data_IF_329878990482
#
_entry.id   IF_329878990482
#
_cell.length_a   1.000
_cell.length_b   1.000
_cell.length_c   1.000
_cell.angle_alpha   90.00
_cell.angle_beta   90.00
_cell.angle_gamma   90.00
#
_symmetry.space_group_name_H-M   'P 1'
#
loop_
_entity.id
_entity.type
_entity.pdbx_description
1 polymer ?
#
# COMPACT_ATOMS: atom_id res chain seq x y z
N UNK A 1 8.69 28.98 -25.37
CA UNK A 1 8.25 28.11 -24.28
C UNK A 1 9.51 28.22 -23.46
N UNK A 2 9.80 28.63 -21.85
CA UNK A 2 10.43 27.53 -21.16
C UNK A 2 9.71 26.47 -20.53
N UNK A 3 9.28 25.12 -20.85
CA UNK A 3 8.83 24.74 -20.26
C UNK A 3 8.98 25.08 -18.55
N UNK A 4 8.01 25.10 -18.01
CA UNK A 4 8.13 25.32 -16.38
C UNK A 4 8.97 24.07 -15.87
N UNK A 5 9.79 23.80 -15.27
CA UNK A 5 10.09 23.01 -14.64
C UNK A 5 8.93 22.54 -13.19
N UNK A 6 8.60 21.77 -13.30
CA UNK A 6 7.69 21.16 -11.94
C UNK A 6 9.03 20.85 -11.05
N UNK A 7 8.60 21.30 -9.53
CA UNK A 7 9.48 21.23 -8.64
C UNK A 7 9.22 19.81 -8.16
N UNK A 8 10.77 19.87 -7.45
CA UNK A 8 10.90 18.08 -7.06
C UNK A 8 10.15 17.70 -5.96
N UNK A 9 8.85 18.97 -5.24
CA UNK A 9 8.09 18.42 -4.21
C UNK A 9 6.86 18.45 -4.87
N UNK A 10 6.21 19.04 -6.35
CA UNK A 10 5.65 18.77 -6.80
C UNK A 10 5.27 17.25 -7.38
N UNK A 11 7.13 16.88 -8.08
CA UNK A 11 6.80 15.41 -8.66
C UNK A 11 6.41 14.46 -7.96
N UNK A 12 6.89 14.69 -6.69
CA UNK A 12 6.67 13.59 -5.00
C UNK A 12 5.28 13.59 -5.01
N UNK A 13 4.58 14.83 -4.67
CA UNK A 13 2.99 15.03 -4.63
C UNK A 13 2.03 14.03 -5.71
N UNK A 14 2.37 14.26 -7.08
CA UNK A 14 1.61 13.85 -7.99
C UNK A 14 2.28 12.40 -7.72
N UNK A 15 3.62 11.91 -7.51
CA UNK A 15 3.36 10.54 -7.13
C UNK A 15 2.45 10.06 -6.02
N UNK A 16 2.35 10.67 -5.04
CA UNK A 16 1.71 10.04 -3.60
C UNK A 16 0.38 9.89 -4.15
N UNK A 17 -0.64 11.43 -4.95
CA UNK A 17 -1.98 11.31 -5.21
C UNK A 17 -1.87 10.18 -5.89
N UNK A 18 -0.65 9.65 -6.94
CA UNK A 18 -1.55 8.59 -8.11
C UNK A 18 -1.02 7.25 -7.11
N UNK A 19 -0.20 6.97 -6.16
CA UNK A 19 -0.57 5.87 -5.17
C UNK A 19 -1.40 5.61 -4.38
N UNK A 20 -2.44 6.50 -3.88
CA UNK A 20 -3.65 6.75 -3.53
C UNK A 20 -4.55 6.34 -4.15
N UNK A 21 -4.97 6.92 -5.40
CA UNK A 21 -5.57 6.33 -6.36
C UNK A 21 -5.62 4.86 -6.59
N UNK A 22 -4.59 3.76 -6.85
CA UNK A 22 -4.19 2.75 -7.10
C UNK A 22 -4.66 2.09 -5.35
N UNK A 23 -4.17 2.70 -4.50
CA UNK A 23 -4.20 1.87 -3.27
C UNK A 23 -6.34 2.11 -3.02
N UNK A 24 -6.77 2.78 -3.44
CA UNK A 24 -8.29 2.92 -3.77
C UNK A 24 -8.69 1.99 -4.45
N UNK A 25 -8.15 1.98 -5.49
CA UNK A 25 -8.80 1.12 -6.65
C UNK A 25 -8.65 -0.07 -6.55
N UNK A 26 -7.44 -0.75 -5.66
CA UNK A 26 -7.36 -1.71 -5.24
C UNK A 26 -8.45 -2.62 -4.03
N UNK A 27 -9.05 -1.58 -3.40
CA UNK A 27 -9.92 -1.67 -2.14
C UNK A 27 -11.21 -1.86 -3.24
N UNK A 28 -11.76 -0.98 -4.00
CA UNK A 28 -13.09 -1.03 -4.63
C UNK A 28 -12.94 -2.66 -5.42
N UNK A 29 -11.86 -2.92 -6.16
CA UNK A 29 -11.96 -4.17 -6.41
C UNK A 29 -12.15 -5.55 -5.48
N UNK A 30 -11.24 -5.19 -4.15
CA UNK A 30 -11.38 -6.57 -3.14
C UNK A 30 -13.03 -6.00 -2.56
N UNK A 31 -13.63 -5.39 -2.08
CA UNK A 31 -14.70 -4.50 -1.30
C UNK A 31 -15.55 -5.63 -1.65
N UNK A 32 -16.19 -6.08 -2.96
CA UNK A 32 -17.19 -6.87 -2.64
C UNK A 32 -17.40 -8.50 -2.35
N UNK A 33 -15.67 -8.76 -2.48
CA UNK A 33 -15.75 -10.09 -1.95
C UNK A 33 -15.21 -10.29 -0.44
N UNK A 34 -15.25 -8.65 -0.09
CA UNK A 34 -14.70 -8.47 1.59
C UNK A 34 -16.07 -8.62 2.69
N UNK A 35 -17.33 -8.18 1.62
CA UNK A 35 -18.45 -8.57 2.31
C UNK A 35 -18.46 -10.21 3.13
N UNK A 36 -18.45 -10.26 4.66
CA UNK A 36 -18.79 -11.86 5.42
C UNK A 36 -17.57 -12.59 4.75
N UNK A 37 -16.44 -11.54 4.81
CA UNK A 37 -15.06 -11.95 5.22
C UNK A 37 -14.62 -12.25 6.24
N UNK A 38 -14.00 -13.55 7.00
CA UNK A 38 -13.92 -13.34 8.88
C UNK A 38 -14.87 -12.41 9.29
N UNK A 39 -14.72 -11.75 10.06
CA UNK A 39 -15.91 -10.80 11.13
C UNK A 39 -16.06 -9.40 10.71
N UNK A 40 -15.97 -8.89 8.62
CA UNK A 40 -16.03 -7.80 8.22
C UNK A 40 -17.68 -7.70 8.02
N UNK A 41 -17.84 -6.78 8.68
CA UNK A 41 -19.18 -6.54 8.91
C UNK A 41 -19.42 -5.00 7.95
N UNK A 42 -20.67 -4.34 7.95
CA UNK A 42 -20.53 -2.95 7.13
C UNK A 42 -19.84 -1.64 7.88
N UNK A 43 -19.97 -1.74 8.92
CA UNK A 43 -19.59 -0.79 9.83
C UNK A 43 -17.87 -1.07 10.07
N UNK A 44 -17.06 -2.23 10.05
CA UNK A 44 -15.67 -2.28 9.40
C UNK A 44 -15.35 -2.09 8.01
N UNK A 45 -16.21 -2.20 7.14
CA UNK A 45 -15.93 -1.85 5.42
C UNK A 45 -16.34 -0.40 5.63
N UNK A 46 -16.78 0.15 6.12
CA UNK A 46 -17.25 1.52 6.18
C UNK A 46 -15.63 2.36 6.97
N UNK A 47 -15.30 1.64 8.19
CA UNK A 47 -14.00 2.09 8.76
C UNK A 47 -12.62 1.83 8.00
N UNK A 48 -12.81 1.06 7.54
CA UNK A 48 -11.59 0.91 6.13
C UNK A 48 -11.94 1.24 4.73
N UNK A 49 -12.77 1.71 4.42
CA UNK A 49 -13.17 3.02 3.50
C UNK A 49 -12.78 4.04 3.62
N UNK A 50 -13.05 4.69 4.90
CA UNK A 50 -12.31 6.09 5.60
C UNK A 50 -10.78 5.98 5.65
N UNK A 51 -10.41 4.74 6.33
CA UNK A 51 -8.80 4.66 6.14
C UNK A 51 -8.16 4.69 4.91
N UNK A 52 -8.79 4.20 3.83
CA UNK A 52 -8.32 3.94 2.45
C UNK A 52 -8.34 5.47 1.96
N UNK A 53 -9.50 6.39 2.18
CA UNK A 53 -9.79 8.14 1.99
C UNK A 53 -8.68 8.66 2.46
N UNK A 54 -7.86 8.15 3.72
CA UNK A 54 -7.01 8.75 4.42
C UNK A 54 -5.46 8.39 4.35
N UNK A 55 -5.33 7.38 3.42
CA UNK A 55 -4.16 6.36 3.47
C UNK A 55 -3.14 7.45 2.94
N UNK A 56 -1.96 7.37 3.43
CA UNK A 56 -0.35 7.99 3.27
C UNK A 56 -1.14 9.81 2.87
N UNK A 57 -1.79 10.13 3.66
CA UNK A 57 -2.13 11.65 3.77
C UNK A 57 -0.47 12.52 4.57
N UNK A 58 -0.33 11.85 5.63
CA UNK A 58 0.93 12.18 6.17
C UNK A 58 2.23 12.66 5.26
N UNK A 59 2.06 12.20 3.91
CA UNK A 59 3.30 11.97 3.36
C UNK A 59 3.10 13.75 2.27
N UNK A 60 2.43 14.56 2.74
CA UNK A 60 1.77 15.81 2.58
C UNK A 60 2.71 16.78 3.36
N UNK A 61 2.82 15.87 4.95
CA UNK A 61 3.46 16.82 6.05
C UNK A 61 5.03 16.97 5.50
N UNK A 62 5.31 18.10 5.62
CA UNK A 62 6.50 19.01 5.74
C UNK A 62 8.03 17.52 6.19
N UNK A 63 8.28 17.40 6.96
CA UNK A 63 8.98 16.50 7.85
C UNK A 63 8.76 15.02 6.85
N UNK A 64 7.62 14.68 5.90
CA UNK A 64 8.11 13.20 5.16
C UNK A 64 8.18 14.00 3.67
N UNK A 65 6.83 15.00 3.06
CA UNK A 65 7.25 15.67 1.66
C UNK A 65 8.61 15.83 1.19
N UNK A 66 9.33 16.73 2.26
CA UNK A 66 10.28 17.45 1.35
C UNK A 66 11.71 16.16 1.35
N UNK A 67 11.82 15.15 2.47
CA UNK A 67 13.13 14.46 2.55
C UNK A 67 12.26 13.12 1.04
N UNK A 68 11.48 12.77 1.19
CA UNK A 68 11.01 12.29 0.11
C UNK A 68 11.55 12.82 -1.33
N UNK A 69 10.74 13.94 -1.74
CA UNK A 69 10.89 15.03 -2.49
C UNK A 69 12.01 15.01 -3.35
N UNK A 70 13.45 15.16 -2.17
CA UNK A 70 14.90 15.46 -2.17
C UNK A 70 15.31 13.57 -2.56
N UNK A 71 15.01 12.88 -2.00
CA UNK A 71 15.50 11.81 -1.71
C UNK A 71 15.48 11.10 -3.61
N UNK A 72 13.88 11.41 -4.04
CA UNK A 72 13.45 10.77 -6.01
C UNK A 72 13.92 11.63 -6.30
N UNK A 73 13.81 12.99 -6.47
CA UNK A 73 13.92 13.88 -7.68
C UNK A 73 15.07 14.63 -7.40
N UNK A 74 15.50 14.74 -6.51
CA UNK A 74 16.97 15.79 -6.15
C UNK A 74 18.23 15.43 -6.46
N UNK A 75 19.14 16.21 -5.92
CA UNK A 75 20.28 15.75 -6.00
C UNK A 75 20.89 14.95 -4.29
N UNK A 76 21.04 13.63 -4.63
CA UNK A 76 21.70 12.90 -3.75
C UNK A 76 22.70 12.83 -2.78
N UNK A 77 22.74 13.15 -2.04
CA UNK A 77 24.02 13.26 -1.22
C UNK A 77 23.69 11.81 0.34
N UNK A 78 24.81 12.34 1.39
CA UNK A 78 24.63 11.47 2.45
C UNK A 78 23.65 12.22 3.30
N UNK A 79 23.52 13.65 2.93
CA UNK A 79 22.87 14.48 4.41
C UNK A 79 20.87 14.17 4.03
N UNK A 80 20.55 13.50 2.35
CA UNK A 80 19.43 13.30 1.72
C UNK A 80 19.31 11.92 2.19
N UNK A 81 20.32 10.90 2.29
CA UNK A 81 19.70 9.75 2.64
C UNK A 81 19.19 9.58 3.73
N UNK A 82 20.48 9.96 4.75
CA UNK A 82 19.85 9.87 6.28
C UNK A 82 18.46 10.72 6.58
N UNK A 83 18.11 11.71 5.91
CA UNK A 83 17.01 13.03 5.90
C UNK A 83 15.67 11.82 5.94
N UNK A 84 16.24 10.95 4.56
CA UNK A 84 14.61 10.23 3.77
C UNK A 84 14.86 8.96 4.88
N UNK A 85 15.87 8.23 5.49
CA UNK A 85 15.72 7.00 6.21
C UNK A 85 14.49 7.40 7.63
N UNK A 86 15.27 8.49 8.28
CA UNK A 86 14.13 9.63 9.20
C UNK A 86 12.74 9.42 9.13
N UNK A 87 12.49 10.09 7.31
CA UNK A 87 11.31 10.12 6.91
C UNK A 87 10.60 9.14 6.77
N UNK A 88 11.35 8.12 6.76
CA UNK A 88 10.37 6.74 5.94
C UNK A 88 10.16 6.02 7.45
N UNK A 89 11.29 5.88 8.42
CA UNK A 89 10.81 5.50 10.21
C UNK A 89 9.84 6.04 10.21
N UNK A 90 9.76 7.51 10.32
CA UNK A 90 8.28 8.34 10.53
C UNK A 90 7.24 7.84 10.05
N UNK A 91 6.60 7.90 8.97
CA UNK A 91 5.74 7.41 8.10
C UNK A 91 5.44 6.40 8.57
N UNK A 92 5.97 5.15 8.74
CA UNK A 92 6.10 3.75 9.23
C UNK A 92 5.65 3.64 10.84
N UNK A 93 5.79 4.86 11.63
CA UNK A 93 5.43 4.69 12.71
C UNK A 93 3.99 5.67 12.80
N UNK A 94 3.86 6.17 11.92
CA UNK A 94 2.47 7.07 12.01
C UNK A 94 0.96 6.18 11.18
N UNK A 95 1.58 5.45 10.28
CA UNK A 95 0.97 4.96 9.50
C UNK A 95 0.13 3.32 9.81
N UNK A 96 -0.99 3.34 10.66
CA UNK A 96 -1.11 1.85 10.94
C UNK A 96 -0.96 0.53 9.68
N UNK A 97 -1.43 0.67 8.50
CA UNK A 97 -1.29 -0.53 7.56
C UNK A 97 0.17 -0.97 7.47
N UNK A 98 1.27 -0.17 8.10
CA UNK A 98 2.86 -0.22 7.81
C UNK A 98 2.70 -1.39 8.93
N UNK A 99 3.37 -3.19 8.29
CA UNK A 99 4.02 -3.76 9.66
C UNK A 99 4.87 -3.12 10.79
N UNK A 100 5.97 -2.42 10.54
CA UNK A 100 6.50 -1.70 11.20
C UNK A 100 6.10 -1.07 12.30
N UNK A 101 4.89 -0.42 12.23
CA UNK A 101 3.87 -0.23 13.59
C UNK A 101 3.76 -0.97 14.38
N UNK A 102 3.76 -2.09 14.36
CA UNK A 102 2.86 -3.06 14.93
C UNK A 102 4.28 -4.49 15.79
N UNK A 103 5.10 -4.27 15.09
CA UNK A 103 6.69 -4.74 15.88
C UNK A 103 7.18 -4.41 17.16
N UNK A 104 7.22 -5.40 17.44
CA UNK A 104 7.69 -6.00 18.79
C UNK A 104 9.13 -5.29 18.66
N UNK A 105 10.14 -4.99 20.08
CA UNK A 105 11.14 -5.60 20.39
C UNK A 105 12.10 -6.67 19.68
N UNK A 106 11.71 -7.58 19.39
CA UNK A 106 12.45 -8.69 18.58
C UNK A 106 11.99 -8.57 16.78
N UNK A 107 11.13 -7.47 16.49
CA UNK A 107 10.63 -7.06 15.18
C UNK A 107 9.90 -8.56 14.35
N UNK A 108 8.88 -8.71 15.16
CA UNK A 108 7.85 -9.50 15.04
C UNK A 108 6.71 -8.67 15.23
N UNK A 109 5.61 -8.86 14.11
CA UNK A 109 4.09 -8.60 13.71
C UNK A 109 3.41 -9.33 14.52
N UNK A 110 2.96 -9.27 16.06
CA UNK A 110 2.38 -10.79 16.29
C UNK A 110 0.76 -10.47 16.70
N UNK A 111 0.34 -8.83 16.20
CA UNK A 111 -1.03 -8.31 16.56
C UNK A 111 -1.10 -7.18 15.31
N UNK A 112 -2.28 -7.36 14.44
CA UNK A 112 -2.59 -6.14 13.55
C UNK A 112 -4.09 -6.46 13.47
N UNK A 113 -5.25 -5.26 13.54
CA UNK A 113 -6.12 -5.75 13.65
C UNK A 113 -6.35 -5.75 11.77
N UNK A 114 -7.87 -6.54 11.35
CA UNK A 114 -8.13 -7.20 10.48
C UNK A 114 -8.62 -5.94 9.49
N UNK A 115 -9.25 -4.77 10.08
CA UNK A 115 -9.35 -3.54 9.09
C UNK A 115 -7.35 -3.12 8.40
N UNK A 116 -6.23 -2.94 9.31
CA UNK A 116 -5.16 -2.35 8.65
C UNK A 116 -4.60 -3.44 8.12
N UNK A 117 -5.11 -4.66 8.02
CA UNK A 117 -4.24 -5.90 7.50
C UNK A 117 -4.59 -5.41 5.32
N UNK A 118 -6.53 -5.59 5.99
CA UNK A 118 -7.03 -5.09 4.12
C UNK A 118 -6.35 -3.66 3.57
N UNK A 119 -6.01 -2.88 4.69
CA UNK A 119 -5.12 -1.30 3.96
C UNK A 119 -4.10 -2.28 3.17
N UNK A 120 -3.31 -2.81 3.92
CA UNK A 120 -1.60 -2.84 4.18
C UNK A 120 -1.86 -3.74 2.66
N UNK A 121 -2.39 -4.76 2.24
CA UNK A 121 -2.87 -5.61 0.94
C UNK A 121 -3.08 -4.60 -0.02
N UNK A 122 -4.06 -3.85 0.25
CA UNK A 122 -4.36 -2.79 -0.83
C UNK A 122 -3.40 -1.90 -1.47
N UNK A 123 -2.47 -1.93 -0.03
CA UNK A 123 -1.43 -0.90 -0.81
C UNK A 123 -0.04 -1.50 -1.30
N UNK A 124 0.12 -2.32 -0.99
CA UNK A 124 1.18 -3.60 -1.80
C UNK A 124 0.12 -3.72 -3.15
N UNK A 125 -0.85 -4.00 -3.20
CA UNK A 125 -1.46 -4.36 -4.54
C UNK A 125 -1.24 -3.42 -5.52
N UNK A 126 -0.85 -1.73 -5.26
CA UNK A 126 -1.72 -0.61 -5.28
C UNK A 126 -0.25 -0.47 -6.96
N UNK A 127 0.85 -1.18 -6.01
CA UNK A 127 2.29 -1.04 -7.20
C UNK A 127 1.74 -2.00 -8.15
N UNK A 128 1.30 -2.89 -8.12
CA UNK A 128 1.38 -3.94 -9.14
C UNK A 128 0.37 -3.29 -10.39
N UNK A 129 -1.16 -2.72 -9.48
CA UNK A 129 -2.09 -2.13 -10.64
C UNK A 129 -0.85 -0.69 -11.40
N UNK A 130 -0.72 -0.08 -10.73
CA UNK A 130 0.07 1.62 -11.54
C UNK A 130 1.48 0.70 -12.00
N UNK A 131 2.03 -0.38 -12.45
CA UNK A 131 2.60 -1.04 -13.07
C UNK A 131 1.67 -1.69 -14.33
N UNK A 132 0.28 -1.73 -14.30
CA UNK A 132 -0.50 -2.76 -15.39
C UNK A 132 -0.27 -4.06 -15.08
N UNK A 133 0.69 -4.68 -13.84
CA UNK A 133 0.82 -5.85 -13.73
C UNK A 133 0.72 -6.62 -12.24
N UNK A 134 -0.95 -6.53 -12.21
CA UNK A 134 -1.38 -6.72 -10.67
C UNK A 134 -1.41 -8.14 -10.55
N UNK A 135 -0.81 -9.04 -10.96
CA UNK A 135 0.04 -10.42 -10.88
C UNK A 135 1.10 -10.14 -9.73
N UNK A 136 1.83 -8.96 -9.79
CA UNK A 136 3.23 -8.60 -9.40
C UNK A 136 2.66 -8.97 -7.45
N UNK A 137 2.01 -8.70 -6.56
CA UNK A 137 1.63 -8.93 -5.60
C UNK A 137 2.39 -10.07 -4.96
N UNK A 138 2.23 -11.24 -5.66
CA UNK A 138 2.33 -12.53 -5.04
C UNK A 138 3.93 -12.45 -5.34
N UNK A 139 4.70 -12.19 -6.23
CA UNK A 139 6.12 -12.10 -6.22
C UNK A 139 6.84 -10.68 -4.98
N UNK A 140 6.01 -10.01 -5.07
CA UNK A 140 6.40 -8.87 -3.74
C UNK A 140 6.24 -9.55 -2.55
N UNK A 141 4.99 -10.66 -1.94
CA UNK A 141 4.56 -11.22 -0.71
C UNK A 141 5.62 -12.08 -0.95
N UNK A 142 5.89 -12.57 -1.35
CA UNK A 142 6.87 -14.46 -1.56
C UNK A 142 8.81 -13.51 -0.99
N UNK A 143 8.77 -12.63 -1.63
CA UNK A 143 10.00 -11.89 -1.26
C UNK A 143 10.08 -11.30 0.03
N UNK A 144 9.26 -10.81 0.31
CA UNK A 144 8.93 -9.94 1.60
C UNK A 144 8.13 -10.59 2.71
N UNK A 145 7.53 -11.76 2.73
CA UNK A 145 6.89 -12.43 3.88
C UNK A 145 7.72 -12.76 5.24
N UNK A 146 9.12 -13.05 5.37
CA UNK A 146 10.14 -12.85 6.34
C UNK A 146 10.74 -12.01 6.71
N UNK A 147 10.56 -10.57 6.05
CA UNK A 147 11.09 -9.39 6.70
C UNK A 147 9.52 -9.06 7.93
N UNK A 148 8.74 -9.48 7.87
CA UNK A 148 7.48 -8.94 8.89
C UNK A 148 7.66 -9.85 9.99
N UNK A 149 8.24 -11.25 9.84
CA UNK A 149 7.60 -12.06 10.85
C UNK A 149 6.36 -12.14 11.78
N UNK A 150 5.31 -12.34 10.12
CA UNK A 150 3.94 -12.48 11.01
C UNK A 150 3.36 -13.55 11.86
N UNK A 151 2.44 -13.56 12.90
CA UNK A 151 2.04 -14.40 13.24
C UNK A 151 1.72 -15.02 12.36
N UNK A 152 0.94 -16.51 12.37
CA UNK A 152 -0.12 -17.79 12.16
C UNK A 152 -0.75 -17.13 11.71
N UNK A 153 -1.83 -16.55 12.65
CA UNK A 153 -3.17 -15.36 12.24
C UNK A 153 -3.24 -14.48 10.98
N UNK A 154 -2.02 -13.70 11.30
CA UNK A 154 -1.98 -12.53 10.36
C UNK A 154 -1.46 -13.26 8.71
N UNK A 155 -0.36 -14.22 9.11
CA UNK A 155 -0.19 -15.04 7.88
C UNK A 155 -1.24 -15.44 7.23
N UNK A 156 -2.22 -16.23 7.65
CA UNK A 156 -3.62 -16.78 7.52
C UNK A 156 -4.19 -15.88 6.41
N UNK A 157 -4.49 -14.62 7.49
CA UNK A 157 -5.61 -13.65 6.84
C UNK A 157 -4.92 -13.04 5.32
N UNK A 158 -3.43 -12.63 5.64
CA UNK A 158 -2.79 -12.44 4.56
C UNK A 158 -2.91 -13.08 3.49
N UNK A 159 -2.68 -14.35 3.41
CA UNK A 159 -3.05 -15.26 1.93
C UNK A 159 -4.43 -15.68 1.74
N UNK A 160 -5.36 -15.54 2.55
CA UNK A 160 -6.77 -15.41 2.25
C UNK A 160 -6.71 -14.56 1.54
N UNK A 161 -6.51 -13.04 1.56
CA UNK A 161 -6.87 -11.94 1.12
C UNK A 161 -5.89 -12.15 -0.13
N UNK A 162 -4.75 -12.24 -0.29
CA UNK A 162 -3.99 -12.63 -1.87
C UNK A 162 -5.23 -13.62 -2.69
N UNK A 163 -5.45 -14.89 -1.69
CA UNK A 163 -6.60 -15.59 -2.63
C UNK A 163 -7.73 -14.68 -3.51
N UNK A 164 -8.35 -13.87 -2.79
CA UNK A 164 -9.45 -12.69 -3.10
C UNK A 164 -9.12 -11.97 -4.24
N UNK A 165 -7.72 -11.74 -4.08
CA UNK A 165 -6.97 -10.89 -5.48
C UNK A 165 -6.58 -11.84 -6.77
N UNK A 166 -6.35 -13.01 -6.49
CA UNK A 166 -6.00 -13.95 -7.83
C UNK A 166 -7.55 -14.29 -8.25
N UNK A 167 -8.50 -14.28 -7.59
CA UNK A 167 -9.68 -14.34 -8.58
C UNK A 167 -10.34 -13.93 -9.12
N UNK A 168 -9.61 -12.17 -8.96
CA UNK A 168 -10.46 -10.78 -8.91
C UNK A 168 -9.59 -10.90 -10.43
N UNK A 169 -8.24 -10.92 -10.32
CA UNK A 169 -7.57 -11.18 -11.59
C UNK A 169 -7.66 -11.88 -12.61
N UNK A 170 -8.06 -13.17 -12.26
CA UNK A 170 -8.45 -13.89 -13.33
C UNK A 170 -10.20 -13.56 -13.91
N UNK A 171 -10.87 -12.85 -12.80
CA UNK A 171 -12.36 -12.55 -13.79
C UNK A 171 -12.09 -11.51 -14.56
N UNK A 172 -11.71 -10.59 -14.51
CA UNK A 172 -10.73 -9.30 -15.64
C UNK A 172 -10.26 -10.12 -17.07
N UNK A 173 -9.58 -11.43 -16.80
CA UNK A 173 -8.78 -12.16 -17.57
C UNK A 173 -9.73 -12.88 -18.82
N UNK A 174 -10.72 -13.22 -17.54
CA UNK A 174 -12.18 -14.02 -18.25
C UNK A 174 -12.91 -12.65 -19.09
N UNK A 175 -13.30 -11.75 -18.80
CA UNK A 175 -14.04 -10.70 -18.96
C UNK A 175 -13.33 -9.89 -20.90
N UNK A 176 -11.85 -9.99 -20.68
CA UNK A 176 -11.31 -9.26 -21.44
C UNK A 176 -11.49 -10.40 -22.75
N UNK A 177 -11.22 -11.69 -22.67
CA UNK A 177 -10.94 -12.77 -23.75
C UNK A 177 -12.36 -13.08 -24.40
N UNK A 178 -13.45 -12.63 -23.41
CA UNK A 178 -14.89 -12.96 -24.07
C UNK A 178 -15.60 -11.93 -24.87
N UNK A 179 -15.16 -10.53 -24.49
CA UNK A 179 -15.59 -9.63 -25.59
C UNK A 179 -14.47 -9.39 -26.77
N UNK A 180 -13.88 -10.40 -26.97
CA UNK A 180 -12.69 -10.34 -28.32
C UNK A 180 -13.73 -11.90 -28.90
N UNK A 181 -14.78 -12.58 -28.68
CA UNK A 181 -15.34 -13.31 -29.45
C UNK A 181 -16.74 -13.19 -30.54
#
# INVERSE_FOLDING_TARGET
MKSEEISVVEKSNNYVILHRKFVKQAFNILKPKLIGFLDLDKAKLNTISQHIEEHDLSKFEPEEAIPYAKFFWGEKDDKVIEEFKIATKLHKSRNLHHPEYWMNKNRETNEMPLIYIVEMVCDWWSFGLMQNNPAEIFDYYENNKGKYKFSSEITEIVEELLSLIQQSIREVDIAQSKEIV
#
